data_IF_989397609037
#
_entry.id   IF_989397609037
#
_cell.length_a   1.000
_cell.length_b   1.000
_cell.length_c   1.000
_cell.angle_alpha   90.00
_cell.angle_beta   90.00
_cell.angle_gamma   90.00
#
_symmetry.space_group_name_H-M   'P 1'
#
loop_
_entity.id
_entity.type
_entity.pdbx_description
1 polymer ?
#
# COMPACT_ATOMS: atom_id res chain seq x y z
N UNK A 1 11.53 -15.81 -15.34
CA UNK A 1 11.01 -14.95 -15.40
C UNK A 1 11.32 -14.22 -14.31
N UNK A 2 12.18 -13.15 -14.23
CA UNK A 2 12.33 -12.37 -13.14
C UNK A 2 11.11 -11.86 -12.18
N UNK A 3 11.19 -11.86 -11.17
CA UNK A 3 9.78 -11.67 -10.09
C UNK A 3 10.05 -10.36 -9.65
N UNK A 4 8.50 -9.21 -10.33
CA UNK A 4 9.22 -8.28 -10.13
C UNK A 4 9.08 -7.78 -8.79
N UNK A 5 9.96 -6.92 -8.31
CA UNK A 5 10.17 -6.53 -7.13
C UNK A 5 8.41 -5.87 -6.51
N UNK A 6 7.91 -5.71 -4.79
CA UNK A 6 7.14 -5.80 -4.55
C UNK A 6 6.53 -4.15 -5.11
N UNK A 7 7.27 -3.28 -5.07
CA UNK A 7 7.05 -1.83 -5.24
C UNK A 7 6.71 -1.79 -6.85
N UNK A 8 7.43 -2.78 -7.45
CA UNK A 8 7.05 -2.53 -9.11
C UNK A 8 5.85 -3.07 -9.72
N UNK A 9 5.74 -4.57 -8.86
CA UNK A 9 4.06 -4.80 -8.99
C UNK A 9 3.02 -4.13 -8.33
N UNK A 10 3.77 -3.53 -7.33
CA UNK A 10 2.47 -2.53 -6.51
C UNK A 10 2.23 -1.35 -7.73
N UNK A 11 3.14 -0.72 -8.32
CA UNK A 11 2.79 0.27 -9.31
C UNK A 11 2.54 -0.11 -10.59
N UNK A 12 2.39 -1.09 -10.99
CA UNK A 12 2.08 -1.74 -12.55
C UNK A 12 0.47 -1.87 -12.49
N UNK A 13 0.19 -2.97 -10.82
CA UNK A 13 -1.05 -2.84 -10.33
C UNK A 13 -2.26 -1.61 -10.13
N UNK A 14 -1.40 -0.70 -9.88
CA UNK A 14 -1.65 0.98 -9.72
C UNK A 14 -2.60 1.61 -11.02
N UNK A 15 -1.55 1.52 -11.63
CA UNK A 15 -1.80 1.82 -13.49
C UNK A 15 -2.46 1.46 -14.13
N UNK A 16 -2.63 0.08 -13.78
CA UNK A 16 -4.17 -1.10 -14.72
C UNK A 16 -5.20 -0.63 -14.55
N UNK A 17 -5.15 -1.02 -13.01
CA UNK A 17 -6.54 -1.00 -12.10
C UNK A 17 -6.73 0.31 -11.04
N UNK A 18 -6.49 1.40 -10.87
CA UNK A 18 -6.42 2.52 -9.96
C UNK A 18 -7.85 2.10 -9.05
N UNK A 19 -8.99 2.25 -9.51
CA UNK A 19 -10.02 2.00 -8.40
C UNK A 19 -10.35 0.75 -7.56
N UNK A 20 -9.53 -0.41 -8.31
CA UNK A 20 -9.71 -1.79 -7.42
C UNK A 20 -9.29 -2.03 -6.30
N UNK A 21 -10.07 -2.25 -5.33
CA UNK A 21 -9.73 -3.18 -4.21
C UNK A 21 -8.76 -3.89 -3.92
N UNK A 22 -7.51 -3.43 -3.00
CA UNK A 22 -6.09 -4.06 -3.31
C UNK A 22 -6.37 -4.71 -1.70
N UNK A 23 -6.89 -4.25 -0.95
CA UNK A 23 -6.83 -4.07 0.71
C UNK A 23 -7.53 -3.82 1.56
N UNK A 24 -7.98 -4.83 2.02
CA UNK A 24 -10.06 -4.53 3.29
C UNK A 24 -8.87 -5.00 4.58
N UNK A 25 -8.64 -4.38 5.48
CA UNK A 25 -8.49 -3.78 6.94
C UNK A 25 -9.80 -3.95 7.28
N UNK A 26 -10.34 -4.88 8.45
CA UNK A 26 -11.42 -4.43 9.52
C UNK A 26 -10.62 -4.41 10.60
N UNK A 27 -11.38 -3.13 11.04
CA UNK A 27 -11.05 -2.26 12.23
C UNK A 27 -12.09 -3.07 13.36
N UNK A 28 -11.98 -4.06 14.31
CA UNK A 28 -12.26 -4.66 15.41
C UNK A 28 -12.91 -3.90 16.52
N UNK A 29 -11.29 -2.77 17.00
CA UNK A 29 -11.40 -1.98 17.64
C UNK A 29 -12.28 -1.25 17.96
N UNK A 30 -12.80 -0.68 16.44
CA UNK A 30 -14.19 0.47 16.53
C UNK A 30 -15.48 0.09 16.98
N UNK A 31 -15.62 -1.12 16.41
CA UNK A 31 -16.87 -2.48 16.34
C UNK A 31 -16.28 -3.79 16.68
N UNK A 32 -17.28 -4.55 16.96
CA UNK A 32 -17.00 -5.83 17.52
C UNK A 32 -17.59 -6.58 16.41
N UNK A 33 -18.33 -6.17 15.49
CA UNK A 33 -18.58 -6.50 14.06
C UNK A 33 -17.82 -6.21 12.43
N UNK A 34 -17.21 -5.68 13.00
CA UNK A 34 -15.47 -5.02 12.36
C UNK A 34 -15.68 -4.17 11.40
N UNK A 35 -15.46 -3.32 11.52
CA UNK A 35 -15.46 -1.93 10.34
C UNK A 35 -14.50 -2.34 9.33
N UNK A 36 -14.89 -2.73 7.84
CA UNK A 36 -14.34 -3.12 6.78
C UNK A 36 -13.65 -1.59 5.87
N UNK A 37 -12.53 -1.73 6.04
CA UNK A 37 -12.09 -0.32 5.74
C UNK A 37 -11.26 -0.63 4.04
N UNK A 38 -11.62 -0.54 3.05
CA UNK A 38 -11.03 -1.06 1.83
C UNK A 38 -10.44 0.07 1.33
N UNK A 39 -8.71 -0.37 0.66
CA UNK A 39 -8.13 0.63 -0.05
C UNK A 39 -7.54 -0.09 -1.58
N UNK A 40 -7.93 0.95 -2.18
CA UNK A 40 -8.03 1.04 -3.97
C UNK A 40 -6.07 0.57 -4.36
N UNK A 41 -5.97 0.21 -5.36
CA UNK A 41 -4.48 -0.06 -5.77
C UNK A 41 -4.02 1.21 -6.01
N UNK A 42 -4.63 2.88 -6.44
CA UNK A 42 -4.03 3.72 -6.76
C UNK A 42 -3.98 4.66 -5.00
N UNK A 43 -4.69 4.26 -4.12
CA UNK A 43 -4.46 4.49 -2.41
C UNK A 43 -3.64 3.92 -1.74
N UNK A 44 -3.32 2.58 -2.20
CA UNK A 44 -2.10 2.10 -1.40
C UNK A 44 -0.90 2.67 -1.93
N UNK A 45 -0.91 2.83 -3.41
CA UNK A 45 0.58 2.76 -3.98
C UNK A 45 1.36 4.19 -3.37
N UNK A 46 0.16 5.43 -3.47
CA UNK A 46 0.16 6.52 -2.88
C UNK A 46 0.69 6.40 -1.78
N UNK A 47 0.41 5.71 -0.52
CA UNK A 47 0.31 6.25 0.54
C UNK A 47 1.94 5.20 1.25
N UNK A 48 2.59 4.07 0.22
CA UNK A 48 3.98 3.40 0.70
C UNK A 48 4.91 4.83 -0.25
N UNK A 49 4.56 5.04 -1.24
CA UNK A 49 5.36 6.20 -1.53
C UNK A 49 5.25 7.64 -0.37
N UNK A 50 4.12 7.70 0.37
CA UNK A 50 4.56 8.68 1.11
C UNK A 50 5.13 8.29 2.65
N UNK A 51 4.98 7.42 2.35
CA UNK A 51 5.87 6.52 3.72
C UNK A 51 7.65 6.33 3.37
N UNK A 52 7.49 6.45 1.91
CA UNK A 52 9.07 6.16 1.56
C UNK A 52 9.73 7.28 1.40
N UNK A 53 8.62 8.49 1.10
CA UNK A 53 9.77 9.52 0.94
C UNK A 53 9.76 10.68 2.19
N UNK A 54 9.00 10.00 2.96
CA UNK A 54 8.78 10.59 4.97
C UNK A 54 9.67 10.00 5.69
N UNK A 55 10.26 8.61 5.13
CA UNK A 55 11.12 7.77 6.23
C UNK A 55 12.86 8.31 6.20
N UNK A 56 13.58 8.71 6.95
CA UNK A 56 14.39 9.13 7.31
C UNK A 56 15.67 7.95 6.33
N UNK A 57 16.27 8.33 5.37
CA UNK A 57 17.25 7.21 4.77
C UNK A 57 18.47 6.91 6.44
N UNK A 58 17.41 6.05 6.86
CA UNK A 58 18.25 5.00 8.37
C UNK A 58 19.44 4.12 7.13
N UNK A 59 20.25 4.75 6.89
CA UNK A 59 21.36 4.54 5.44
C UNK A 59 22.42 5.46 5.28
N UNK A 60 23.12 5.50 6.64
CA UNK A 60 23.83 7.04 6.26
C UNK A 60 24.20 7.42 7.55
N UNK A 61 25.06 6.53 8.19
CA UNK A 61 25.81 6.68 9.46
C UNK A 61 27.07 5.07 9.16
N UNK A 62 28.21 4.96 8.42
CA UNK A 62 29.61 4.93 8.56
C UNK A 62 30.54 5.34 7.31
#
# INVERSE_FOLDING_TARGET
MVASSIPTALRERASVHPNGAAITYIDYEQDWAGVAETLTWSQLYRRMLNVAGAAPACGGDR
#
